data_IF_369306114803
#
_entry.id   IF_369306114803
#
_cell.length_a   1.000
_cell.length_b   1.000
_cell.length_c   1.000
_cell.angle_alpha   90.00
_cell.angle_beta   90.00
_cell.angle_gamma   90.00
#
_symmetry.space_group_name_H-M   'P 1'
#
loop_
_entity.id
_entity.type
_entity.pdbx_description
1 polymer ?
#
# COMPACT_ATOMS: atom_id res chain seq x y z
N UNK A 1 -54.20 -2.57 -41.80
CA UNK A 1 -54.51 -1.49 -43.31
C UNK A 1 -54.36 -0.06 -42.91
N UNK A 2 -53.75 0.32 -43.37
CA UNK A 2 -53.88 2.09 -43.69
C UNK A 2 -52.30 2.55 -42.67
N UNK A 3 -51.32 2.50 -43.68
CA UNK A 3 -49.95 3.47 -43.90
C UNK A 3 -50.32 4.51 -44.17
N UNK A 4 -50.02 5.44 -43.36
CA UNK A 4 -49.92 7.48 -42.92
C UNK A 4 -48.40 7.97 -43.25
N UNK A 5 -47.81 7.90 -44.51
CA UNK A 5 -46.62 9.01 -44.92
C UNK A 5 -46.97 10.01 -45.04
N UNK A 6 -46.16 10.84 -44.60
CA UNK A 6 -46.43 12.45 -45.17
C UNK A 6 -45.06 12.52 -45.91
N UNK A 7 -44.57 12.94 -47.36
CA UNK A 7 -43.88 13.75 -47.90
C UNK A 7 -43.15 14.46 -47.81
N UNK A 8 -41.72 14.00 -48.66
CA UNK A 8 -40.29 14.68 -49.18
C UNK A 8 -40.68 16.34 -48.19
N UNK A 9 -40.06 17.11 -48.24
CA UNK A 9 -39.41 18.24 -47.83
C UNK A 9 -37.92 18.26 -48.76
N UNK A 10 -37.58 19.31 -49.85
CA UNK A 10 -36.74 19.26 -50.77
C UNK A 10 -35.43 19.41 -49.88
N UNK A 11 -34.54 19.19 -50.85
CA UNK A 11 -32.88 19.64 -50.52
C UNK A 11 -32.96 21.37 -51.01
N UNK A 12 -32.12 22.10 -49.76
CA UNK A 12 -31.59 23.27 -49.57
C UNK A 12 -29.95 22.88 -49.55
N UNK A 13 -29.42 23.17 -50.70
CA UNK A 13 -27.88 23.43 -51.23
C UNK A 13 -27.51 24.00 -50.03
N UNK A 14 -26.53 23.09 -49.26
CA UNK A 14 -25.39 23.64 -48.56
C UNK A 14 -24.28 24.08 -49.34
N UNK A 15 -24.01 25.86 -48.69
CA UNK A 15 -22.60 26.62 -49.20
C UNK A 15 -21.67 26.13 -49.23
N UNK A 16 -20.36 25.60 -49.65
CA UNK A 16 -19.36 25.15 -48.99
C UNK A 16 -18.58 26.58 -48.33
N UNK A 17 -18.74 26.37 -46.55
CA UNK A 17 -17.91 27.42 -45.93
C UNK A 17 -16.68 26.66 -46.19
N UNK A 18 -15.69 27.07 -46.60
CA UNK A 18 -14.75 27.00 -47.02
C UNK A 18 -13.60 27.58 -45.49
N UNK A 19 -13.88 27.15 -44.12
CA UNK A 19 -12.85 27.47 -43.03
C UNK A 19 -11.56 27.30 -43.53
N UNK A 20 -10.84 28.02 -43.42
CA UNK A 20 -9.20 27.55 -43.59
C UNK A 20 -8.83 27.36 -42.08
N UNK A 21 -8.70 26.04 -41.82
CA UNK A 21 -8.21 25.63 -40.26
C UNK A 21 -6.88 26.18 -40.86
N UNK A 22 -6.11 26.92 -39.53
CA UNK A 22 -4.58 26.74 -39.44
C UNK A 22 -4.10 25.53 -39.42
N UNK A 23 -3.27 24.96 -39.76
CA UNK A 23 -2.47 23.92 -39.75
C UNK A 23 -2.62 23.57 -37.83
N UNK A 24 -3.78 22.78 -37.52
CA UNK A 24 -2.91 22.93 -36.23
C UNK A 24 -1.79 21.95 -36.28
N UNK A 25 -0.84 22.63 -35.74
CA UNK A 25 0.81 22.20 -35.53
C UNK A 25 0.12 21.31 -34.30
N UNK A 26 0.19 19.74 -34.40
CA UNK A 26 0.42 18.80 -33.74
C UNK A 26 1.57 18.88 -33.42
N UNK A 27 0.85 19.99 -31.99
CA UNK A 27 1.88 20.07 -30.50
C UNK A 27 1.53 18.63 -29.94
N UNK A 28 2.28 17.21 -30.64
CA UNK A 28 2.44 16.30 -29.50
C UNK A 28 2.77 17.13 -28.43
N UNK A 29 1.72 16.66 -27.17
CA UNK A 29 2.70 17.18 -25.93
C UNK A 29 3.27 15.90 -25.50
N UNK A 30 4.90 16.32 -26.07
CA UNK A 30 5.72 15.59 -25.37
C UNK A 30 5.75 15.50 -24.33
N UNK A 31 4.78 14.82 -23.44
CA UNK A 31 4.83 14.13 -22.45
C UNK A 31 6.17 13.14 -22.15
N UNK A 32 7.52 13.88 -21.91
CA UNK A 32 8.67 13.39 -21.67
C UNK A 32 8.26 12.50 -20.33
N UNK A 33 7.48 11.48 -20.50
CA UNK A 33 7.88 10.21 -19.57
C UNK A 33 9.25 9.90 -19.72
N UNK A 34 10.02 10.40 -18.72
CA UNK A 34 11.17 9.83 -18.32
C UNK A 34 11.30 8.47 -17.77
N UNK A 35 10.74 7.84 -18.65
CA UNK A 35 11.22 5.97 -18.70
C UNK A 35 12.41 6.21 -18.22
N UNK A 36 13.17 6.09 -17.23
CA UNK A 36 14.24 5.39 -16.99
C UNK A 36 14.00 3.82 -17.42
N UNK A 37 14.59 3.54 -18.55
CA UNK A 37 14.18 2.51 -19.24
C UNK A 37 15.72 1.45 -18.25
N UNK A 38 15.68 0.12 -18.36
CA UNK A 38 16.76 -0.58 -18.34
C UNK A 38 17.70 -0.22 -19.22
N UNK A 39 17.48 0.26 -20.25
CA UNK A 39 18.55 0.47 -21.56
C UNK A 39 18.97 1.70 -21.15
N UNK A 40 18.67 2.80 -20.39
CA UNK A 40 19.85 4.12 -20.08
C UNK A 40 20.28 3.56 -19.23
N UNK A 41 20.21 2.81 -18.27
CA UNK A 41 21.85 2.48 -17.43
C UNK A 41 22.65 1.79 -18.38
N UNK A 42 22.29 0.77 -18.93
CA UNK A 42 22.92 -0.17 -20.32
C UNK A 42 23.80 1.00 -20.90
N UNK A 43 23.30 1.91 -21.26
CA UNK A 43 23.62 3.00 -22.56
C UNK A 43 24.43 4.20 -21.89
N UNK A 44 24.35 4.29 -20.54
CA UNK A 44 25.06 5.27 -19.94
C UNK A 44 26.43 4.30 -19.39
N UNK A 45 25.93 3.02 -19.17
CA UNK A 45 27.38 1.84 -18.80
C UNK A 45 28.22 2.14 -20.30
N UNK A 46 28.10 2.23 -21.48
CA UNK A 46 28.26 2.23 -22.68
C UNK A 46 28.97 3.40 -22.99
N UNK A 47 28.48 4.32 -22.73
CA UNK A 47 28.91 5.89 -22.91
C UNK A 47 29.40 6.07 -21.93
N UNK A 48 29.50 5.68 -20.79
CA UNK A 48 30.86 6.06 -20.02
C UNK A 48 32.23 5.00 -19.87
N UNK A 49 31.87 4.08 -20.94
CA UNK A 49 33.18 3.24 -21.09
C UNK A 49 33.68 3.61 -22.22
N UNK A 50 32.80 4.04 -23.34
CA UNK A 50 33.49 4.97 -24.56
C UNK A 50 33.64 5.91 -24.15
N UNK A 51 33.40 7.00 -23.13
CA UNK A 51 34.08 8.24 -22.44
C UNK A 51 35.87 7.88 -22.08
N UNK A 52 35.79 6.58 -21.78
CA UNK A 52 37.26 6.33 -21.30
C UNK A 52 38.03 5.91 -22.55
N UNK A 53 37.51 4.90 -23.79
CA UNK A 53 38.21 5.24 -24.50
C UNK A 53 38.14 6.34 -25.47
N UNK A 54 37.39 7.11 -25.35
CA UNK A 54 37.45 8.16 -26.39
C UNK A 54 37.19 9.15 -26.18
N UNK A 55 37.79 10.33 -24.76
CA UNK A 55 37.35 11.40 -23.96
C UNK A 55 36.85 12.36 -25.39
N UNK A 56 37.53 12.45 -26.17
CA UNK A 56 36.89 14.11 -26.96
C UNK A 56 36.16 13.96 -28.04
N UNK A 57 35.45 12.13 -28.00
CA UNK A 57 34.33 12.45 -29.05
C UNK A 57 32.90 12.35 -28.87
N UNK A 58 32.60 12.58 -27.12
CA UNK A 58 31.42 13.06 -26.45
C UNK A 58 30.49 14.22 -27.57
N UNK A 59 29.05 13.91 -27.74
CA UNK A 59 28.26 15.21 -28.10
C UNK A 59 28.45 16.11 -26.76
N UNK A 60 29.06 17.54 -27.18
CA UNK A 60 29.56 18.26 -25.90
C UNK A 60 28.61 19.29 -26.33
N UNK A 61 27.04 18.63 -25.69
CA UNK A 61 25.84 19.78 -26.29
C UNK A 61 25.98 20.72 -24.91
N UNK A 62 26.18 22.07 -25.50
CA UNK A 62 26.61 23.18 -24.15
C UNK A 62 25.13 23.40 -23.07
N UNK A 63 24.38 23.37 -23.55
CA UNK A 63 23.03 23.37 -23.08
C UNK A 63 23.25 22.05 -21.25
N UNK A 64 23.73 20.90 -22.40
CA UNK A 64 23.54 19.85 -21.18
C UNK A 64 24.66 19.48 -20.35
N UNK A 65 25.84 20.49 -20.50
CA UNK A 65 26.74 21.07 -19.66
C UNK A 65 26.54 22.09 -18.81
N UNK A 66 26.03 22.86 -19.43
CA UNK A 66 25.90 23.58 -18.43
C UNK A 66 24.53 23.58 -17.52
N UNK A 67 23.91 22.65 -17.93
CA UNK A 67 22.83 22.24 -17.33
C UNK A 67 23.45 21.43 -16.20
N UNK A 68 24.10 20.21 -16.36
CA UNK A 68 24.81 19.78 -15.21
C UNK A 68 25.56 20.31 -14.71
N UNK A 69 26.25 21.55 -14.94
CA UNK A 69 27.30 22.43 -13.80
C UNK A 69 26.32 23.03 -13.22
N UNK A 70 24.73 23.63 -13.50
CA UNK A 70 24.38 24.35 -12.70
C UNK A 70 23.29 23.21 -11.92
N UNK A 71 23.53 21.91 -12.33
CA UNK A 71 22.72 21.13 -11.06
C UNK A 71 23.89 20.58 -10.55
N UNK A 72 25.17 20.35 -10.91
CA UNK A 72 26.03 19.76 -10.02
C UNK A 72 26.60 20.82 -8.93
N UNK A 73 26.12 22.50 -8.71
CA UNK A 73 26.32 23.28 -8.12
C UNK A 73 25.65 22.71 -6.83
N UNK A 74 24.22 22.95 -7.30
CA UNK A 74 22.84 22.72 -6.51
C UNK A 74 23.12 21.00 -5.56
N UNK A 75 23.62 19.88 -6.05
CA UNK A 75 23.63 18.44 -6.12
C UNK A 75 25.00 18.54 -5.10
N UNK A 76 25.79 19.20 -4.93
CA UNK A 76 26.84 19.68 -4.53
C UNK A 76 27.30 19.99 -3.02
N UNK A 77 26.11 20.25 -2.21
CA UNK A 77 26.09 19.70 -0.93
C UNK A 77 25.80 17.82 -0.49
N UNK A 78 27.11 17.80 -0.36
CA UNK A 78 28.10 16.65 -0.56
C UNK A 78 27.44 15.03 -0.31
N UNK A 79 27.11 14.22 -1.31
CA UNK A 79 26.91 12.82 -1.35
C UNK A 79 28.38 12.27 -0.29
N UNK A 80 28.11 12.24 1.02
CA UNK A 80 28.50 12.30 1.92
C UNK A 80 29.01 10.59 1.61
N UNK A 81 30.40 10.01 1.50
CA UNK A 81 30.38 8.45 1.45
C UNK A 81 30.23 8.13 2.83
N UNK A 82 29.38 6.96 3.03
CA UNK A 82 28.82 6.26 4.28
C UNK A 82 29.87 6.15 4.91
N UNK A 83 29.49 6.47 6.16
CA UNK A 83 30.48 6.25 7.23
C UNK A 83 30.57 4.92 8.30
N UNK A 84 31.27 3.89 9.16
CA UNK A 84 30.70 3.13 9.86
C UNK A 84 29.84 3.88 11.11
N UNK A 85 28.97 3.01 10.99
CA UNK A 85 27.62 2.80 12.53
C UNK A 85 28.82 3.18 14.08
N UNK A 86 27.59 4.45 14.54
CA UNK A 86 28.30 4.66 15.86
C UNK A 86 28.56 4.20 16.61
N UNK A 87 28.27 2.68 16.24
CA UNK A 87 28.32 1.35 17.70
C UNK A 87 30.18 0.92 17.32
N UNK A 88 30.45 0.90 16.16
CA UNK A 88 31.96 0.61 15.67
C UNK A 88 32.96 1.21 16.49
N UNK A 89 34.07 0.55 16.97
CA UNK A 89 35.14 0.83 17.23
C UNK A 89 35.97 1.58 16.79
N UNK A 90 35.78 1.17 15.22
CA UNK A 90 36.62 1.70 14.47
C UNK A 90 36.09 3.08 13.75
N UNK A 91 35.32 4.57 14.55
CA UNK A 91 34.96 5.51 14.42
C UNK A 91 35.75 6.42 14.17
N UNK A 92 36.39 7.56 13.47
CA UNK A 92 37.10 8.59 13.60
C UNK A 92 36.50 9.60 14.68
N UNK A 93 37.17 10.18 15.56
CA UNK A 93 37.02 10.83 16.73
C UNK A 93 36.64 12.03 16.10
N UNK A 94 37.06 12.69 14.69
CA UNK A 94 36.80 13.92 14.42
C UNK A 94 35.43 13.79 13.36
N UNK A 95 34.51 12.46 13.10
CA UNK A 95 33.68 12.30 12.10
C UNK A 95 32.43 12.56 13.49
N UNK A 96 32.89 12.77 14.63
CA UNK A 96 31.65 12.62 15.54
C UNK A 96 31.00 13.97 15.89
N UNK A 97 31.79 14.97 15.88
CA UNK A 97 31.19 16.45 15.64
C UNK A 97 31.03 16.74 14.33
N UNK A 98 30.65 16.36 13.23
CA UNK A 98 29.99 16.33 12.28
C UNK A 98 28.59 16.21 11.86
N UNK A 99 28.46 14.86 12.80
CA UNK A 99 27.24 13.86 12.80
C UNK A 99 26.16 14.61 13.96
N UNK A 100 26.32 15.52 14.36
CA UNK A 100 25.11 16.33 15.21
C UNK A 100 24.07 17.49 14.15
N UNK A 101 25.40 17.67 12.76
CA UNK A 101 24.30 18.02 11.64
C UNK A 101 22.98 16.92 11.45
N UNK A 102 21.86 17.45 11.81
CA UNK A 102 20.49 17.02 11.56
C UNK A 102 20.56 16.73 10.26
N UNK A 103 19.68 15.24 9.94
CA UNK A 103 19.55 15.21 8.55
C UNK A 103 18.52 16.09 8.12
N UNK A 104 19.47 17.17 7.00
CA UNK A 104 18.75 17.68 6.39
C UNK A 104 18.23 17.46 5.28
N UNK A 105 16.18 17.55 5.98
CA UNK A 105 15.20 16.93 5.74
C UNK A 105 15.02 18.02 4.40
N UNK A 106 15.31 17.07 2.93
CA UNK A 106 14.84 17.82 1.67
C UNK A 106 13.48 18.57 1.65
N UNK A 107 13.68 20.06 1.72
CA UNK A 107 11.99 20.44 1.60
C UNK A 107 10.85 20.21 0.97
N UNK A 108 9.74 19.68 1.20
CA UNK A 108 8.78 18.90 0.11
C UNK A 108 8.54 20.17 -1.18
N UNK A 109 8.69 20.60 -1.97
CA UNK A 109 8.35 20.84 -3.17
C UNK A 109 7.17 20.50 -3.23
N UNK A 110 5.96 20.88 -4.09
CA UNK A 110 5.20 20.33 -4.77
C UNK A 110 5.25 20.27 -5.88
N UNK A 111 5.83 21.79 -6.37
CA UNK A 111 6.01 21.52 -8.11
C UNK A 111 7.13 20.35 -8.49
N UNK A 112 8.26 19.76 -7.58
CA UNK A 112 9.08 18.99 -8.09
C UNK A 112 8.43 17.24 -7.58
N UNK A 113 7.45 17.81 -6.92
CA UNK A 113 6.67 16.06 -6.61
C UNK A 113 5.76 16.26 -7.26
N UNK A 114 4.81 16.90 -7.80
CA UNK A 114 3.77 16.89 -8.71
C UNK A 114 3.87 15.81 -9.69
N UNK A 115 4.85 16.26 -10.62
CA UNK A 115 5.47 15.03 -11.41
C UNK A 115 5.58 13.76 -11.45
N UNK A 116 5.48 13.07 -10.08
CA UNK A 116 6.04 11.92 -9.70
C UNK A 116 4.90 11.65 -8.65
N UNK A 117 3.96 12.39 -8.28
CA UNK A 117 2.76 11.63 -7.73
C UNK A 117 1.65 11.96 -8.29
N UNK A 118 1.29 12.79 -9.18
CA UNK A 118 0.15 12.99 -10.33
C UNK A 118 0.45 12.83 -11.65
N UNK A 119 1.13 11.97 -12.41
CA UNK A 119 1.35 11.37 -13.37
C UNK A 119 0.39 11.89 -14.18
N UNK A 120 -1.05 11.89 -14.00
CA UNK A 120 -2.19 12.39 -15.08
C UNK A 120 -3.20 13.22 -14.14
N UNK A 121 -2.95 14.28 -14.41
CA UNK A 121 -3.72 15.23 -13.78
C UNK A 121 -5.12 15.47 -14.14
N UNK A 122 -5.34 15.85 -15.14
CA UNK A 122 -6.45 15.64 -15.76
C UNK A 122 -7.61 14.34 -15.27
N UNK A 123 -7.09 13.70 -15.33
CA UNK A 123 -7.88 12.36 -14.64
C UNK A 123 -8.55 12.60 -13.33
N UNK A 124 -7.30 13.13 -12.04
CA UNK A 124 -7.44 13.33 -11.03
C UNK A 124 -8.58 14.15 -11.03
N UNK A 125 -8.29 15.22 -11.76
CA UNK A 125 -9.52 16.38 -11.56
C UNK A 125 -11.01 15.88 -11.97
N UNK A 126 -10.91 14.96 -13.17
CA UNK A 126 -12.53 14.30 -13.15
C UNK A 126 -12.96 13.12 -12.04
N UNK A 127 -11.88 12.66 -11.33
CA UNK A 127 -11.86 12.12 -10.21
C UNK A 127 -12.74 12.83 -8.99
N UNK A 128 -11.98 13.94 -8.71
CA UNK A 128 -11.63 14.83 -8.00
C UNK A 128 -13.25 15.52 -7.64
N UNK A 129 -13.76 15.69 -9.02
CA UNK A 129 -15.36 16.41 -9.34
C UNK A 129 -16.03 15.41 -9.09
N UNK A 130 -16.39 14.24 -9.46
CA UNK A 130 -17.04 13.16 -8.91
C UNK A 130 -17.12 13.06 -7.87
N UNK A 131 -15.98 12.89 -7.12
CA UNK A 131 -16.18 12.43 -5.64
C UNK A 131 -16.82 13.81 -5.20
N UNK A 132 -16.66 15.48 -5.21
CA UNK A 132 -17.52 16.46 -4.96
C UNK A 132 -18.79 16.10 -5.36
N UNK A 133 -19.14 15.65 -6.15
CA UNK A 133 -20.77 15.50 -6.94
C UNK A 133 -21.25 14.28 -5.58
N UNK A 134 -20.57 13.23 -5.95
CA UNK A 134 -21.14 11.97 -4.83
C UNK A 134 -21.22 12.56 -3.04
N UNK A 135 -20.89 13.48 -2.90
CA UNK A 135 -20.46 13.76 -1.50
C UNK A 135 -21.68 14.90 -0.89
N UNK A 136 -21.64 15.78 -1.95
CA UNK A 136 -22.86 17.21 -2.38
C UNK A 136 -24.22 16.28 -2.57
N UNK A 137 -24.19 14.87 -3.42
CA UNK A 137 -25.30 14.71 -3.63
C UNK A 137 -26.03 13.59 -1.80
N UNK A 138 -24.97 13.22 -1.89
CA UNK A 138 -25.21 12.48 -0.14
C UNK A 138 -25.18 13.85 1.01
N UNK A 139 -25.38 14.98 1.07
CA UNK A 139 -25.37 15.88 1.98
C UNK A 139 -24.35 15.44 3.19
N UNK A 140 -23.19 15.29 2.65
CA UNK A 140 -22.32 15.19 3.75
C UNK A 140 -22.18 13.91 4.33
N UNK A 141 -23.58 12.78 4.50
CA UNK A 141 -23.87 11.82 5.10
C UNK A 141 -22.46 11.04 4.86
N UNK A 142 -21.77 10.03 5.74
CA UNK A 142 -21.17 9.23 5.85
C UNK A 142 -21.61 7.65 5.33
N UNK A 143 -21.17 6.93 4.68
CA UNK A 143 -20.81 5.29 5.42
C UNK A 143 -19.89 5.13 6.30
N UNK A 144 -20.11 3.40 7.09
CA UNK A 144 -20.01 2.91 8.20
C UNK A 144 -18.07 2.91 7.60
N UNK A 145 -18.33 2.48 6.39
CA UNK A 145 -16.53 2.15 5.89
C UNK A 145 -15.99 3.19 5.82
N UNK A 146 -16.45 4.30 5.21
CA UNK A 146 -15.54 6.35 5.33
C UNK A 146 -15.64 6.46 6.55
N UNK A 147 -16.80 6.30 7.48
CA UNK A 147 -16.12 6.67 9.00
C UNK A 147 -15.08 5.76 9.87
N UNK A 148 -14.97 4.41 9.60
CA UNK A 148 -13.90 3.78 9.97
C UNK A 148 -12.25 3.80 9.41
N UNK A 149 -12.61 4.39 7.92
CA UNK A 149 -11.26 4.52 7.49
C UNK A 149 -10.49 5.70 7.67
N UNK A 150 -11.37 6.83 8.32
CA UNK A 150 -11.31 8.06 8.64
C UNK A 150 -10.70 7.55 10.56
N UNK A 151 -11.52 6.99 10.92
CA UNK A 151 -11.25 7.20 12.33
C UNK A 151 -10.34 5.90 12.88
N UNK A 152 -10.14 4.82 12.16
CA UNK A 152 -9.19 3.49 12.57
C UNK A 152 -7.74 3.49 11.80
N UNK A 153 -6.97 3.74 11.86
CA UNK A 153 -5.54 3.48 11.42
C UNK A 153 -5.23 2.16 11.00
N UNK A 154 -5.03 1.95 9.76
CA UNK A 154 -4.68 0.77 9.53
C UNK A 154 -3.12 0.59 8.40
N UNK A 155 -2.36 -0.25 8.73
CA UNK A 155 -1.11 -0.71 7.55
C UNK A 155 -1.24 -2.16 6.71
N UNK A 156 -1.63 -1.90 5.60
CA UNK A 156 -0.98 -3.26 4.74
C UNK A 156 0.58 -3.20 4.47
N UNK A 157 1.39 -4.06 5.01
CA UNK A 157 2.73 -4.25 4.93
C UNK A 157 2.58 -5.64 4.11
N UNK A 158 4.00 -5.53 3.06
CA UNK A 158 4.15 -7.13 2.33
C UNK A 158 5.46 -7.39 2.71
N UNK A 159 5.65 -8.43 2.64
CA UNK A 159 7.62 -9.33 2.67
C UNK A 159 8.29 -9.10 1.24
N UNK A 160 9.04 -9.15 1.18
CA UNK A 160 10.20 -9.67 0.35
C UNK A 160 9.81 -11.48 0.24
N UNK A 161 10.10 -11.79 -0.94
CA UNK A 161 9.92 -13.48 -1.03
C UNK A 161 10.85 -14.41 -0.64
N UNK A 162 10.48 -15.13 0.38
CA UNK A 162 11.12 -15.69 1.15
C UNK A 162 11.71 -17.01 0.51
N UNK A 163 12.67 -17.92 0.66
CA UNK A 163 12.97 -19.21 -0.10
C UNK A 163 12.07 -20.54 0.44
N UNK A 164 10.77 -20.40 0.60
CA UNK A 164 9.62 -21.22 0.90
C UNK A 164 8.04 -21.29 0.09
N UNK A 165 7.74 -22.61 0.25
CA UNK A 165 6.25 -22.70 0.18
C UNK A 165 5.13 -22.38 0.78
N UNK A 166 4.28 -21.39 -0.33
CA UNK A 166 2.71 -21.41 0.83
C UNK A 166 2.47 -22.33 1.76
N UNK A 167 2.47 -23.52 2.08
CA UNK A 167 1.83 -24.60 2.63
C UNK A 167 3.14 -24.89 3.67
N UNK A 168 4.19 -23.96 3.91
CA UNK A 168 4.81 -23.93 4.75
C UNK A 168 5.07 -23.07 5.61
N UNK A 169 4.71 -21.64 4.98
CA UNK A 169 4.08 -20.33 5.58
C UNK A 169 3.23 -20.31 6.35
N UNK A 170 1.82 -20.85 5.88
CA UNK A 170 0.61 -20.42 6.17
C UNK A 170 0.60 -21.17 7.34
N UNK A 171 1.31 -22.01 7.95
CA UNK A 171 0.98 -22.06 9.82
C UNK A 171 1.60 -21.05 10.60
N UNK A 172 2.56 -20.89 9.85
CA UNK A 172 3.13 -19.37 10.56
C UNK A 172 2.40 -17.81 10.70
N UNK A 173 1.97 -18.09 9.82
CA UNK A 173 0.75 -16.62 9.45
C UNK A 173 -0.21 -16.96 10.30
N UNK A 174 -1.35 -18.30 10.27
CA UNK A 174 -2.17 -17.89 11.00
C UNK A 174 -1.50 -18.55 12.55
N UNK A 175 -0.08 -18.77 13.11
CA UNK A 175 -0.05 -18.64 14.56
C UNK A 175 0.38 -17.14 15.02
N UNK A 176 0.65 -16.43 14.01
CA UNK A 176 0.77 -14.69 14.61
C UNK A 176 -0.43 -14.18 14.33
N UNK A 177 -1.32 -14.40 13.52
CA UNK A 177 -2.71 -13.70 13.60
C UNK A 177 -3.71 -13.84 14.57
N UNK A 178 -3.90 -12.51 14.97
CA UNK A 178 -4.38 -12.07 16.12
C UNK A 178 -3.42 -11.98 17.77
N UNK A 179 -2.42 -11.90 17.51
CA UNK A 179 -1.67 -12.07 18.53
C UNK A 179 -1.27 -10.45 17.91
N UNK A 180 -0.77 -10.00 19.30
CA UNK A 180 0.18 -8.49 18.95
C UNK A 180 0.95 -8.59 18.85
N UNK A 181 1.70 -7.46 18.11
CA UNK A 181 3.02 -7.18 17.41
C UNK A 181 4.12 -8.00 18.44
N UNK A 182 4.41 -7.21 18.91
CA UNK A 182 5.18 -8.03 20.66
C UNK A 182 5.00 -9.39 20.64
N UNK A 183 4.16 -9.90 21.03
CA UNK A 183 3.43 -11.12 21.21
C UNK A 183 4.24 -12.09 19.89
N UNK A 184 3.84 -11.68 18.66
CA UNK A 184 4.16 -12.38 17.43
C UNK A 184 5.69 -12.31 17.15
N UNK A 185 6.04 -10.81 17.58
CA UNK A 185 7.63 -11.05 17.54
C UNK A 185 8.30 -12.37 18.64
N UNK A 186 7.80 -12.13 19.80
CA UNK A 186 8.35 -13.18 20.47
C UNK A 186 8.52 -14.58 20.02
N UNK A 187 6.93 -15.07 19.43
CA UNK A 187 6.85 -15.78 19.15
C UNK A 187 7.44 -16.75 18.15
N UNK A 188 7.75 -15.67 17.25
CA UNK A 188 8.68 -16.09 15.78
C UNK A 188 10.31 -16.47 16.36
N UNK A 189 10.35 -15.98 17.54
CA UNK A 189 12.18 -15.64 17.95
C UNK A 189 12.16 -17.21 18.57
N UNK A 190 11.12 -17.40 19.86
CA UNK A 190 11.25 -19.22 19.88
C UNK A 190 10.60 -20.11 18.52
N UNK A 191 10.37 -20.08 17.81
CA UNK A 191 9.99 -21.03 16.76
C UNK A 191 11.19 -21.57 16.21
N UNK A 192 11.25 -22.57 16.07
CA UNK A 192 11.90 -23.72 15.23
C UNK A 192 11.89 -24.33 13.83
N UNK A 193 10.77 -23.06 13.43
CA UNK A 193 11.00 -23.31 12.00
C UNK A 193 11.95 -22.32 11.46
N UNK A 194 12.98 -22.53 10.60
CA UNK A 194 13.99 -21.57 9.88
C UNK A 194 13.25 -20.45 9.19
N UNK A 195 12.11 -20.41 8.41
CA UNK A 195 11.67 -18.96 8.15
C UNK A 195 10.82 -18.06 8.89
N UNK A 196 10.85 -18.80 10.30
CA UNK A 196 10.31 -17.76 11.23
C UNK A 196 10.78 -16.82 11.80
N UNK A 197 12.12 -16.40 11.55
CA UNK A 197 13.77 -15.71 11.36
C UNK A 197 13.25 -14.90 10.79
N UNK A 198 12.84 -14.86 9.09
CA UNK A 198 12.65 -13.97 7.92
C UNK A 198 11.06 -13.09 8.42
N UNK A 199 10.11 -14.08 9.10
CA UNK A 199 8.74 -13.41 9.59
C UNK A 199 9.13 -12.21 10.74
N UNK A 200 9.98 -12.89 11.63
CA UNK A 200 10.40 -11.92 12.86
C UNK A 200 10.83 -10.64 12.10
N UNK A 201 11.73 -10.74 11.08
CA UNK A 201 12.80 -8.86 10.48
C UNK A 201 11.41 -8.41 10.01
N UNK A 202 10.00 -9.44 9.18
CA UNK A 202 9.14 -8.56 8.98
C UNK A 202 8.63 -7.96 9.56
N UNK A 203 8.25 -8.91 10.85
CA UNK A 203 7.24 -8.48 12.29
C UNK A 203 7.69 -6.61 12.64
N UNK A 204 9.04 -6.80 12.88
CA UNK A 204 9.56 -5.45 13.47
C UNK A 204 9.81 -4.32 11.94
N UNK A 205 10.08 -5.19 11.01
CA UNK A 205 9.84 -3.88 9.76
C UNK A 205 8.56 -3.35 9.73
N UNK A 206 7.18 -4.08 9.56
CA UNK A 206 6.05 -3.57 9.51
C UNK A 206 5.61 -2.62 10.60
N UNK A 207 6.36 -3.03 11.64
CA UNK A 207 6.25 -2.32 13.18
C UNK A 207 6.42 -0.88 12.80
N UNK A 208 8.23 -1.12 12.62
CA UNK A 208 8.75 0.72 12.04
C UNK A 208 7.82 1.22 11.21
N UNK A 209 7.29 0.53 9.87
CA UNK A 209 6.78 1.61 8.57
C UNK A 209 4.94 1.79 9.33
N UNK A 210 4.45 1.42 10.44
CA UNK A 210 3.13 1.76 11.39
C UNK A 210 3.51 2.70 11.99
N UNK A 211 4.36 3.03 12.83
CA UNK A 211 4.58 4.08 13.61
C UNK A 211 5.14 5.18 12.49
N UNK A 212 5.76 4.86 11.19
CA UNK A 212 6.60 6.06 11.18
C UNK A 212 4.70 6.71 9.65
N UNK A 213 4.26 5.65 8.95
CA UNK A 213 3.85 5.83 7.81
C UNK A 213 1.98 6.07 8.63
N UNK A 214 1.79 5.66 9.43
CA UNK A 214 0.22 5.96 10.10
C UNK A 214 0.18 6.63 11.10
N UNK A 215 1.26 6.18 12.05
CA UNK A 215 1.71 6.88 13.05
C UNK A 215 0.59 6.31 14.45
N UNK A 216 0.77 4.95 14.48
CA UNK A 216 0.49 3.88 15.11
C UNK A 216 1.35 4.13 16.38
N UNK A 217 0.31 2.96 17.26
CA UNK A 217 1.11 2.47 18.85
C UNK A 217 2.18 3.82 19.21
N UNK A 218 1.79 5.00 19.19
CA UNK A 218 2.72 6.15 19.68
C UNK A 218 2.00 6.51 21.00
N UNK A 219 0.74 6.13 21.95
CA UNK A 219 -0.42 6.40 22.86
C UNK A 219 0.48 6.48 23.88
N UNK A 220 0.91 5.02 24.26
CA UNK A 220 2.12 5.01 25.69
C UNK A 220 3.62 6.14 25.90
N UNK A 221 3.83 6.52 24.90
CA UNK A 221 5.22 7.15 24.84
C UNK A 221 4.40 8.90 25.16
N UNK A 222 3.61 8.74 24.78
CA UNK A 222 2.38 10.31 25.18
C UNK A 222 2.44 10.10 26.30
N UNK A 223 1.93 9.59 27.18
CA UNK A 223 1.06 9.14 28.19
C UNK A 223 -0.45 9.57 28.29
N UNK A 224 -0.72 10.42 26.84
CA UNK A 224 -2.33 10.47 27.28
C UNK A 224 -3.11 9.59 26.86
N UNK A 225 -2.76 8.14 26.39
CA UNK A 225 -3.71 6.75 26.33
C UNK A 225 -3.78 6.63 27.45
N UNK A 226 -2.59 6.04 28.66
CA UNK A 226 -3.03 5.57 29.99
C UNK A 226 -4.20 6.66 30.89
N UNK A 227 -3.86 7.64 30.63
CA UNK A 227 -4.60 8.68 31.79
C UNK A 227 -5.93 8.33 31.69
N UNK A 228 -6.31 8.68 30.10
CA UNK A 228 -7.79 8.76 29.64
C UNK A 228 -8.57 7.32 29.14
N UNK A 229 -8.21 6.46 29.34
CA UNK A 229 -8.46 4.60 28.71
C UNK A 229 -8.37 3.81 30.09
N UNK A 230 -9.52 3.81 30.64
CA UNK A 230 -9.80 2.48 31.55
C UNK A 230 -9.33 1.41 30.92
N UNK A 231 -8.15 0.54 31.97
CA UNK A 231 -8.26 -0.84 31.41
C UNK A 231 -10.01 -1.76 30.95
N UNK A 232 -9.64 -2.35 29.74
CA UNK A 232 -11.01 -3.27 29.38
C UNK A 232 -10.68 -4.46 29.13
N UNK A 233 -11.28 -5.60 29.35
CA UNK A 233 -11.54 -6.97 28.74
C UNK A 233 -12.11 -7.26 27.92
N UNK A 234 -11.55 -6.97 26.14
CA UNK A 234 -12.54 -7.60 25.41
C UNK A 234 -12.72 -9.68 25.08
N UNK A 235 -13.20 -9.61 24.32
CA UNK A 235 -13.77 -11.24 23.67
C UNK A 235 -13.39 -10.89 22.19
N UNK A 236 -12.25 -11.65 21.73
CA UNK A 236 -12.30 -11.88 20.17
C UNK A 236 -13.33 -12.54 19.26
N UNK A 237 -12.89 -12.20 17.96
CA UNK A 237 -14.03 -13.19 17.65
C UNK A 237 -13.73 -14.48 17.64
N UNK A 238 -12.70 -15.06 17.79
CA UNK A 238 -12.17 -16.38 18.13
C UNK A 238 -12.97 -16.75 20.28
N UNK A 239 -13.47 -15.78 20.71
CA UNK A 239 -14.18 -16.12 21.74
C UNK A 239 -12.37 -16.19 22.92
N UNK A 240 -11.43 -15.57 22.72
CA UNK A 240 -10.19 -15.05 23.60
C UNK A 240 -10.42 -14.41 24.11
N UNK A 241 -10.54 -14.03 25.65
CA UNK A 241 -10.29 -12.87 26.36
C UNK A 241 -9.36 -12.29 26.29
N UNK A 242 -8.86 -11.26 26.15
CA UNK A 242 -7.77 -10.28 25.81
C UNK A 242 -8.13 -8.96 26.88
N UNK A 243 -6.97 -8.51 27.58
CA UNK A 243 -6.94 -7.43 28.87
C UNK A 243 -6.34 -6.16 27.52
N UNK A 244 -7.36 -5.05 27.36
CA UNK A 244 -6.41 -4.24 26.53
C UNK A 244 -5.92 -3.03 27.57
N UNK A 245 -4.93 -2.66 27.85
CA UNK A 245 -4.01 -1.70 28.26
C UNK A 245 -4.68 -0.11 28.17
N UNK A 246 -3.43 -0.17 26.39
CA UNK A 246 -3.85 1.22 25.78
C UNK A 246 -4.68 0.70 24.31
N UNK A 247 -5.30 1.64 23.91
CA UNK A 247 -6.16 1.22 22.68
C UNK A 247 -5.18 1.20 21.45
N UNK A 248 -3.93 1.84 21.69
CA UNK A 248 -3.28 2.06 20.27
C UNK A 248 -2.04 1.54 20.20
N UNK A 249 -2.03 0.32 21.07
CA UNK A 249 -0.95 -1.09 20.79
C UNK A 249 -1.65 -1.92 19.55
N UNK A 250 -0.55 -2.13 18.67
CA UNK A 250 -0.62 -2.62 17.68
C UNK A 250 -0.71 -4.14 17.80
N UNK A 251 -1.62 -4.66 17.02
CA UNK A 251 -1.82 -6.33 16.89
C UNK A 251 -2.30 -6.65 15.31
N UNK A 252 -1.99 -7.90 14.71
CA UNK A 252 -1.96 -8.27 13.43
C UNK A 252 -3.03 -8.84 13.61
N UNK A 253 -4.24 -8.17 12.30
CA UNK A 253 -5.36 -8.43 12.38
C UNK A 253 -5.81 -9.68 11.41
N UNK A 254 -4.99 -9.60 10.24
CA UNK A 254 -4.58 -10.47 9.22
C UNK A 254 -3.50 -10.99 9.24
N UNK A 255 -3.11 -12.08 8.49
CA UNK A 255 -2.29 -12.29 7.85
C UNK A 255 -1.99 -13.56 6.79
N UNK A 256 -1.61 -13.49 5.68
CA UNK A 256 -1.83 -14.05 4.71
C UNK A 256 -0.46 -14.23 3.95
N UNK A 257 -0.24 -15.49 2.82
CA UNK A 257 0.07 -15.81 2.23
C UNK A 257 0.79 -15.29 0.98
N UNK A 258 1.13 -15.03 0.09
CA UNK A 258 1.18 -15.32 -1.34
C UNK A 258 2.41 -16.25 -2.21
N UNK A 259 1.54 -16.21 -2.89
CA UNK A 259 3.00 -16.39 -4.19
C UNK A 259 4.39 -16.03 -4.74
N UNK A 260 5.11 -16.09 -4.61
CA UNK A 260 6.16 -15.57 -5.47
C UNK A 260 6.23 -16.35 -6.86
N UNK A 261 7.57 -15.72 -7.39
CA UNK A 261 8.03 -15.92 -8.33
C UNK A 261 9.08 -17.19 -8.45
N UNK A 262 9.00 -18.65 -9.39
CA UNK A 262 9.73 -19.18 -8.58
C UNK A 262 10.64 -20.16 -9.82
N UNK A 263 11.46 -20.62 -9.55
CA UNK A 263 12.51 -20.97 -10.29
C UNK A 263 12.22 -23.01 -10.47
N UNK A 264 12.67 -23.26 -11.77
CA UNK A 264 12.52 -25.02 -12.31
C UNK A 264 14.18 -25.10 -12.41
N UNK A 265 13.60 -26.33 -11.80
CA UNK A 265 15.21 -27.61 -11.68
C UNK A 265 14.20 -29.23 -12.43
N UNK A 266 15.42 -29.65 -12.77
CA UNK A 266 15.11 -31.09 -13.37
C UNK A 266 15.34 -32.11 -12.20
N UNK A 267 14.90 -33.03 -12.22
CA UNK A 267 14.76 -33.87 -11.51
C UNK A 267 14.97 -35.59 -12.43
N UNK A 268 15.78 -35.76 -12.43
CA UNK A 268 16.27 -36.92 -13.39
C UNK A 268 16.14 -38.08 -12.63
N UNK A 269 14.82 -39.17 -13.14
CA UNK A 269 14.67 -40.40 -12.44
C UNK A 269 14.94 -41.69 -13.09
N UNK A 270 15.27 -42.68 -12.78
CA UNK A 270 15.61 -44.18 -13.27
C UNK A 270 14.75 -43.71 -14.49
N UNK A 271 14.71 -45.01 -15.51
CA UNK A 271 14.25 -45.28 -17.29
C UNK A 271 14.06 -43.99 -17.73
N UNK A 272 14.84 -42.75 -17.77
CA UNK A 272 14.74 -42.08 -18.60
C UNK A 272 13.42 -40.88 -18.35
N UNK A 273 13.22 -41.21 -16.73
CA UNK A 273 12.04 -40.15 -16.38
C UNK A 273 12.81 -38.43 -16.19
N UNK A 274 12.45 -37.94 -16.94
CA UNK A 274 12.91 -36.16 -16.11
C UNK A 274 11.48 -35.66 -16.17
N UNK A 275 11.81 -35.34 -14.41
CA UNK A 275 10.46 -34.50 -13.49
C UNK A 275 10.95 -33.06 -13.68
N UNK A 276 10.16 -32.18 -13.30
CA UNK A 276 10.34 -30.47 -13.16
C UNK A 276 10.01 -30.38 -11.97
N UNK A 277 11.00 -30.41 -11.55
CA UNK A 277 11.06 -29.69 -9.69
C UNK A 277 10.81 -28.51 -9.57
N UNK A 278 9.44 -27.69 -8.50
CA UNK A 278 9.65 -26.34 -8.88
C UNK A 278 10.05 -25.99 -7.48
N UNK A 279 11.22 -24.44 -7.60
CA UNK A 279 11.55 -24.03 -6.37
C UNK A 279 11.17 -22.77 -6.30
N UNK A 280 9.97 -22.92 -5.44
CA UNK A 280 9.22 -21.80 -5.05
C UNK A 280 9.38 -20.88 -3.91
N UNK A 281 9.24 -19.69 -3.64
CA UNK A 281 9.41 -18.58 -3.38
C UNK A 281 7.83 -18.12 -2.93
N UNK A 282 7.60 -16.89 -2.14
CA UNK A 282 6.38 -16.37 -1.17
C UNK A 282 6.93 -15.92 -0.33
N UNK A 283 5.90 -14.84 -0.79
CA UNK A 283 6.00 -13.78 0.54
C UNK A 283 4.83 -13.86 1.58
N UNK A 284 4.84 -13.00 2.46
CA UNK A 284 3.75 -13.07 3.52
C UNK A 284 3.07 -11.50 3.47
N UNK A 285 1.77 -11.23 3.87
CA UNK A 285 1.12 -10.35 3.67
C UNK A 285 0.33 -9.89 5.22
N UNK A 286 0.82 -8.74 5.74
CA UNK A 286 0.07 -8.50 7.18
C UNK A 286 -0.87 -7.46 7.22
N UNK A 287 -1.47 -7.39 7.91
CA UNK A 287 -2.73 -6.22 8.21
C UNK A 287 -2.74 -5.98 9.35
N UNK A 288 -2.04 -4.81 9.83
CA UNK A 288 -1.59 -3.86 11.41
C UNK A 288 -2.61 -3.11 11.81
N UNK A 289 -3.39 -3.20 12.83
CA UNK A 289 -4.57 -2.48 13.41
C UNK A 289 -3.98 -2.16 14.93
N UNK A 290 -5.25 -1.04 15.54
CA UNK A 290 -4.75 -0.73 16.55
C UNK A 290 -5.75 -1.67 17.80
N UNK A 291 -5.64 -1.54 19.01
CA UNK A 291 -6.81 -2.45 19.81
C UNK A 291 -7.90 -1.78 20.03
N UNK A 292 -8.13 -0.26 19.89
CA UNK A 292 -9.11 0.44 19.18
C UNK A 292 -10.28 -0.05 18.21
N UNK A 293 -9.61 -0.77 17.20
CA UNK A 293 -10.51 -1.54 16.31
C UNK A 293 -10.99 -2.83 17.12
N UNK A 294 -10.51 -3.79 17.87
CA UNK A 294 -11.01 -4.78 18.42
C UNK A 294 -12.06 -4.45 19.77
N UNK A 295 -11.76 -3.04 20.76
CA UNK A 295 -12.84 -2.76 21.05
C UNK A 295 -14.28 -2.32 20.55
N UNK A 296 -14.04 -1.54 19.87
CA UNK A 296 -15.24 -1.85 18.64
C UNK A 296 -16.18 -2.91 18.35
N UNK A 297 -15.59 -3.04 17.80
CA UNK A 297 -15.98 -4.84 17.22
C UNK A 297 -16.29 -5.95 18.50
N UNK A 298 -15.63 -5.43 19.62
CA UNK A 298 -16.20 -6.38 20.39
C UNK A 298 -17.51 -5.36 21.15
N UNK A 299 -17.75 -4.30 21.29
CA UNK A 299 -19.24 -3.51 21.30
C UNK A 299 -19.96 -3.86 20.46
N UNK A 300 -19.82 -3.45 19.71
CA UNK A 300 -20.66 -4.08 18.09
C UNK A 300 -21.17 -5.15 18.18
N UNK A 301 -20.74 -6.33 18.90
CA UNK A 301 -20.63 -7.88 18.76
C UNK A 301 -21.80 -7.76 19.75
N UNK A 302 -21.52 -6.66 21.00
CA UNK A 302 -22.71 -7.01 22.75
C UNK A 302 -23.50 -6.11 22.10
N UNK A 303 -23.87 -5.16 21.77
CA UNK A 303 -25.07 -4.52 21.24
C UNK A 303 -26.41 -5.24 19.97
N UNK A 304 -25.24 -5.98 19.17
CA UNK A 304 -25.80 -7.01 18.49
C UNK A 304 -26.48 -8.40 19.13
N UNK A 305 -25.65 -8.60 20.47
CA UNK A 305 -26.30 -9.70 21.29
C UNK A 305 -27.56 -8.91 22.23
N UNK A 306 -27.46 -7.87 22.51
CA UNK A 306 -28.49 -7.20 23.48
C UNK A 306 -29.74 -6.39 22.51
N UNK A 307 -29.15 -6.42 21.18
CA UNK A 307 -31.10 -6.55 19.94
C UNK A 307 -31.14 -7.44 19.71
N UNK A 308 -30.29 -8.90 19.80
CA UNK A 308 -31.08 -10.16 19.89
C UNK A 308 -32.17 -10.75 20.64
N UNK A 309 -33.31 -10.59 20.01
CA UNK A 309 -34.46 -11.54 21.06
C UNK A 309 -34.07 -12.57 21.51
N UNK A 310 -34.57 -12.72 22.92
CA UNK A 310 -34.38 -13.95 23.81
C UNK A 310 -35.63 -14.95 23.22
N UNK A 311 -34.58 -15.96 23.76
CA UNK A 311 -35.44 -17.50 22.83
C UNK A 311 -36.52 -17.45 24.20
N UNK A 312 -38.09 -17.83 23.60
CA UNK A 312 -39.18 -18.20 24.55
C UNK A 312 -39.58 -19.25 23.81
N UNK A 313 -40.05 -19.60 24.99
CA UNK A 313 -40.46 -21.35 24.68
C UNK A 313 -42.00 -21.63 23.70
N UNK A 314 -42.77 -20.63 23.52
CA UNK A 314 -43.46 -20.68 22.18
C UNK A 314 -43.56 -18.69 21.41
N UNK A 315 -43.00 -18.74 20.74
CA UNK A 315 -41.92 -18.38 19.73
C UNK A 315 -43.50 -17.43 18.80
N UNK A 316 -44.19 -16.39 18.70
CA UNK A 316 -44.97 -16.00 17.53
C UNK A 316 -44.18 -15.96 16.25
N UNK A 317 -44.46 -16.88 15.54
CA UNK A 317 -43.58 -17.13 13.99
C UNK A 317 -45.00 -16.74 12.91
N UNK A 318 -44.54 -16.15 12.44
CA UNK A 318 -45.64 -15.16 11.07
C UNK A 318 -46.18 -16.43 10.77
N UNK A 319 -47.68 -16.78 9.79
CA UNK A 319 -47.77 -17.53 9.17
C UNK A 319 -47.21 -17.28 7.77
N UNK A 320 -46.73 -18.28 7.06
CA UNK A 320 -46.21 -17.62 5.70
C UNK A 320 -46.57 -17.68 4.56
N UNK A 321 -48.15 -18.78 4.84
CA UNK A 321 -48.72 -19.19 3.48
C UNK A 321 -50.18 -17.97 3.67
N UNK A 322 -50.38 -17.34 2.27
CA UNK A 322 -51.72 -16.48 2.22
C UNK A 322 -52.58 -17.75 1.58
N UNK A 323 -54.10 -17.17 2.20
CA UNK A 323 -55.27 -17.75 1.58
C UNK A 323 -56.25 -16.87 1.70
N UNK A 324 -56.58 -16.82 -0.03
CA UNK A 324 -58.18 -15.85 -0.26
C UNK A 324 -59.06 -15.59 0.60
N UNK A 325 -59.50 -16.70 1.45
CA UNK A 325 -60.15 -16.75 2.29
C UNK A 325 -59.60 -16.90 3.66
N UNK A 326 -60.23 -16.70 5.10
CA UNK A 326 -60.28 -17.14 6.33
C UNK A 326 -60.37 -18.72 6.43
N UNK A 327 -59.34 -19.32 7.12
CA UNK A 327 -59.00 -20.11 7.99
C UNK A 327 -59.17 -20.50 9.18
N UNK A 328 -58.78 -19.24 9.81
CA UNK A 328 -58.98 -18.67 11.22
C UNK A 328 -58.65 -17.76 11.52
#
# INVERSE_FOLDING_TARGET
MSLNLPSRRLLRSAAPLTISHPPIAFLVPLYTNQRRSLWDNFSKRLDSARRMFSPDKAPKNPLTEEYLKKKSDAQRQQAERGDLAKSSIFEDEDSRGKRDEENKVIPRNPEIMARSLDPNPNATLRWKRKMVIQDVKKRGRLTKDQTLKRTERVLLSKSHDFKTSVKKLVPLAKQIAGKTVEDAIIQMRFSKKKVAKDVKEHLEHARNEAILKRGMGLGKVERKSTENFKTRYIVTKDGKRVKVEDPTTLYVDEAWCGKGDWTRSYDFRARGNVNIMKNRTTSISLVLKEEKTRIRLHEEREEKLKNKKVWVQLPNRPVTAQRQYYSW
#
